data_IF_432102990871
#
_entry.id   IF_432102990871
#
_cell.length_a   1.000
_cell.length_b   1.000
_cell.length_c   1.000
_cell.angle_alpha   90.00
_cell.angle_beta   90.00
_cell.angle_gamma   90.00
#
_symmetry.space_group_name_H-M   'P 1'
#
loop_
_entity.id
_entity.type
_entity.pdbx_description
1 polymer ?
#
# COMPACT_ATOMS: atom_id res chain seq x y z
N UNK A 1 7.68 19.10 0.68
CA UNK A 1 6.59 18.44 1.54
C UNK A 1 5.68 18.40 0.39
N UNK A 2 4.69 17.04 -0.11
CA UNK A 2 4.02 17.19 -1.36
C UNK A 2 2.30 16.47 -0.32
N UNK A 3 1.27 17.69 -1.10
CA UNK A 3 -0.05 17.52 -0.68
C UNK A 3 -0.73 16.86 -1.98
N UNK A 4 -1.35 15.87 -1.61
CA UNK A 4 -2.03 15.13 -1.89
C UNK A 4 -4.03 15.52 -1.95
N UNK A 5 -4.84 15.50 -2.76
CA UNK A 5 -6.28 16.19 -2.67
C UNK A 5 -7.50 14.69 -3.51
N UNK A 6 -8.00 13.73 -3.20
CA UNK A 6 -8.62 12.91 -4.04
C UNK A 6 -9.51 12.75 -3.22
N UNK A 7 -10.49 11.76 -4.03
CA UNK A 7 -11.82 10.93 -3.56
C UNK A 7 -11.47 9.81 -4.09
N UNK A 8 -12.03 8.68 -2.59
CA UNK A 8 -11.53 7.47 -2.62
C UNK A 8 -13.22 6.84 -3.60
N UNK A 9 -13.10 5.99 -4.49
CA UNK A 9 -13.83 5.46 -5.39
C UNK A 9 -13.50 3.98 -5.47
N UNK A 10 -14.76 3.18 -5.68
CA UNK A 10 -14.48 1.55 -6.11
C UNK A 10 -14.48 1.59 -7.89
N UNK A 11 -13.88 0.52 -8.04
CA UNK A 11 -13.82 0.12 -9.48
C UNK A 11 -14.36 -0.72 -10.00
N UNK A 12 -15.48 -0.42 -11.10
CA UNK A 12 -16.56 -1.35 -11.62
C UNK A 12 -16.03 -2.66 -12.19
N UNK A 13 -16.52 -3.52 -11.77
CA UNK A 13 -15.94 -4.57 -12.55
C UNK A 13 -17.20 -5.98 -12.21
N UNK A 14 -16.88 -6.95 -12.90
CA UNK A 14 -18.20 -8.24 -12.93
C UNK A 14 -18.43 -8.16 -11.52
N UNK A 15 -19.86 -8.62 -11.93
CA UNK A 15 -21.04 -8.95 -10.08
C UNK A 15 -20.82 -9.81 -9.30
N UNK A 16 -19.75 -10.93 -9.49
CA UNK A 16 -19.18 -11.72 -9.06
C UNK A 16 -17.63 -11.18 -8.34
N UNK A 17 -17.53 -10.09 -9.21
CA UNK A 17 -16.17 -9.57 -8.22
C UNK A 17 -16.52 -9.05 -7.47
N UNK A 18 -17.15 -7.89 -7.81
CA UNK A 18 -17.48 -6.65 -6.79
C UNK A 18 -18.02 -7.60 -5.73
N UNK A 19 -18.82 -8.60 -5.50
CA UNK A 19 -19.28 -8.93 -3.76
C UNK A 19 -17.72 -9.42 -3.27
N UNK A 20 -16.32 -9.27 -3.81
CA UNK A 20 -15.43 -9.67 -3.01
C UNK A 20 -14.32 -8.10 -2.83
N UNK A 21 -15.20 -7.33 -3.66
CA UNK A 21 -14.07 -5.87 -3.50
C UNK A 21 -14.69 -5.03 -1.89
N UNK A 22 -13.35 -4.46 -1.44
CA UNK A 22 -13.73 -3.73 -0.47
C UNK A 22 -14.24 -2.17 -1.03
N UNK A 23 -15.34 -1.23 -0.80
CA UNK A 23 -16.30 -0.53 -0.67
C UNK A 23 -17.38 -0.87 -1.82
N UNK A 24 -17.78 -2.11 -1.80
CA UNK A 24 -19.52 -2.82 -3.06
C UNK A 24 -20.03 -3.59 -1.43
N UNK A 25 -21.58 -2.96 -1.13
CA UNK A 25 -21.96 -4.05 -0.62
C UNK A 25 -23.25 -4.62 -1.60
N UNK A 26 -23.51 -6.11 -1.56
CA UNK A 26 -24.52 -6.51 -2.15
C UNK A 26 -26.11 -6.13 -1.05
N UNK A 27 -26.69 -5.44 -2.18
CA UNK A 27 -28.48 -5.29 -1.12
C UNK A 27 -29.32 -5.29 -2.60
N UNK A 28 -30.40 -5.16 -1.35
CA UNK A 28 -31.95 -5.86 -1.85
C UNK A 28 -31.82 -4.85 -3.39
N UNK A 29 -32.36 -5.16 -4.33
CA UNK A 29 -33.02 -4.07 -5.27
C UNK A 29 -34.33 -3.90 -5.19
N UNK A 30 -35.18 -4.10 -4.87
CA UNK A 30 -36.12 -4.07 -4.13
C UNK A 30 -36.41 -3.03 -3.31
N UNK A 31 -37.74 -2.31 -2.96
CA UNK A 31 -38.24 -1.38 -2.00
C UNK A 31 -39.17 -0.51 -2.59
N UNK A 32 -39.95 0.29 -1.79
CA UNK A 32 -40.61 1.61 -2.25
C UNK A 32 -39.72 2.74 -2.46
N UNK A 33 -39.86 3.24 -3.36
CA UNK A 33 -39.17 4.10 -3.98
C UNK A 33 -37.57 3.94 -4.68
N UNK A 34 -37.54 2.54 -4.88
CA UNK A 34 -36.55 2.22 -5.74
C UNK A 34 -36.86 1.57 -7.12
N UNK A 35 -36.11 2.41 -8.17
CA UNK A 35 -36.66 2.75 -9.78
C UNK A 35 -35.20 1.62 -10.31
N UNK A 36 -35.67 -0.17 -10.37
CA UNK A 36 -34.54 -0.86 -10.66
C UNK A 36 -34.56 -0.76 -12.47
N UNK A 37 -33.42 -0.57 -13.25
CA UNK A 37 -33.77 -0.80 -14.38
C UNK A 37 -33.09 -1.96 -15.30
N UNK A 38 -31.90 -2.46 -13.88
CA UNK A 38 -31.13 -4.02 -14.21
C UNK A 38 -31.90 -5.17 -14.87
N UNK A 39 -31.29 -5.64 -15.36
CA UNK A 39 -32.34 -7.50 -16.07
C UNK A 39 -31.64 -8.55 -15.00
N UNK A 40 -31.22 -7.90 -14.03
CA UNK A 40 -31.16 -9.13 -12.81
C UNK A 40 -32.40 -9.53 -11.98
N UNK A 41 -32.09 -11.35 -11.69
CA UNK A 41 -33.85 -11.45 -11.32
C UNK A 41 -33.26 -11.99 -9.73
N UNK A 42 -32.38 -11.61 -9.40
CA UNK A 42 -31.78 -12.91 -8.30
C UNK A 42 -32.30 -12.03 -6.76
N UNK A 43 -32.63 -10.37 -7.18
CA UNK A 43 -33.32 -9.39 -6.42
C UNK A 43 -31.80 -8.52 -5.30
N UNK A 44 -30.91 -8.90 -6.09
CA UNK A 44 -29.98 -8.12 -5.35
C UNK A 44 -29.79 -7.15 -6.26
N UNK A 45 -28.47 -6.12 -6.05
CA UNK A 45 -27.34 -4.68 -6.71
C UNK A 45 -26.78 -5.19 -5.92
N UNK A 46 -25.78 -3.64 -6.04
CA UNK A 46 -24.71 -3.37 -5.96
C UNK A 46 -24.84 -1.65 -5.32
N UNK A 47 -24.23 -1.49 -4.39
CA UNK A 47 -24.01 -0.06 -3.43
C UNK A 47 -22.49 0.23 -3.33
N UNK A 48 -22.22 1.23 -3.82
CA UNK A 48 -21.17 1.92 -3.84
C UNK A 48 -20.43 2.42 -2.49
N UNK A 49 -19.47 1.88 -1.72
CA UNK A 49 -19.08 2.17 -0.09
C UNK A 49 -18.15 2.79 -0.02
N UNK A 50 -17.44 3.40 0.59
CA UNK A 50 -18.11 5.01 1.04
C UNK A 50 -17.82 6.00 0.06
N UNK A 51 -18.06 7.08 -0.59
CA UNK A 51 -17.86 8.03 -0.85
C UNK A 51 -17.26 8.99 -0.09
N UNK A 52 -15.94 9.43 -0.06
CA UNK A 52 -15.24 10.19 1.10
C UNK A 52 -14.14 11.71 0.24
N UNK A 53 -14.01 12.68 0.97
CA UNK A 53 -13.03 13.74 -0.16
C UNK A 53 -11.65 13.78 1.27
N UNK A 54 -10.59 13.50 0.79
CA UNK A 54 -9.41 13.49 1.73
C UNK A 54 -8.12 14.50 1.06
N UNK A 55 -8.09 15.10 1.79
CA UNK A 55 -6.50 16.36 1.94
C UNK A 55 -5.53 15.62 2.43
N UNK A 56 -4.48 15.58 2.00
CA UNK A 56 -3.12 14.75 2.89
C UNK A 56 -2.02 15.57 2.58
N UNK A 57 -0.97 15.90 3.40
CA UNK A 57 -0.29 16.53 3.62
C UNK A 57 1.39 15.50 4.04
N UNK A 58 1.71 14.84 2.80
CA UNK A 58 3.40 14.53 2.48
C UNK A 58 4.02 14.88 2.63
N UNK A 59 5.38 14.61 4.28
CA UNK A 59 6.77 15.04 4.10
C UNK A 59 6.98 13.56 3.95
N UNK A 60 8.28 13.38 3.09
CA UNK A 60 9.35 12.58 2.68
C UNK A 60 10.83 13.10 2.43
N UNK A 61 11.80 12.55 3.23
CA UNK A 61 13.49 13.02 3.31
C UNK A 61 13.80 11.34 3.18
N UNK A 62 15.06 11.41 1.99
CA UNK A 62 15.31 9.84 1.86
C UNK A 62 17.22 10.79 1.71
N UNK A 63 17.73 9.87 2.65
CA UNK A 63 18.99 9.74 2.09
C UNK A 63 19.90 8.46 1.75
N UNK A 64 20.98 9.11 0.55
CA UNK A 64 21.26 7.51 0.39
C UNK A 64 22.89 8.30 0.59
N UNK A 65 24.02 7.11 0.79
CA UNK A 65 25.57 7.37 0.34
C UNK A 65 25.78 6.04 -0.18
N UNK A 66 27.21 6.01 -1.01
CA UNK A 66 27.58 5.00 -1.31
C UNK A 66 28.88 5.10 -1.42
N UNK A 67 29.47 4.15 -1.05
CA UNK A 67 31.28 3.65 -1.22
C UNK A 67 31.24 2.70 -1.82
N UNK A 68 32.40 2.78 -2.49
CA UNK A 68 33.39 1.55 -3.32
C UNK A 68 34.43 1.73 -2.64
N UNK A 69 35.82 0.64 -2.47
CA UNK A 69 37.17 0.90 -2.57
C UNK A 69 37.14 -0.46 -2.98
N UNK A 70 38.62 -0.15 -4.05
CA UNK A 70 38.98 -1.05 -4.96
C UNK A 70 40.66 -1.24 -4.63
N UNK A 71 41.41 -2.26 -4.53
CA UNK A 71 42.68 -2.22 -3.80
C UNK A 71 42.99 -3.60 -4.85
N UNK A 72 44.14 -3.28 -5.51
CA UNK A 72 45.33 -4.15 -6.25
C UNK A 72 46.00 -4.47 -4.69
N UNK A 73 45.75 -5.69 -4.12
CA UNK A 73 46.54 -6.49 -3.38
C UNK A 73 48.29 -6.82 -4.02
N UNK A 74 48.23 -7.49 -4.96
CA UNK A 74 48.95 -7.54 -6.15
C UNK A 74 48.17 -7.68 -7.85
N UNK A 75 49.36 -8.30 -8.60
CA UNK A 75 49.37 -8.05 -10.02
C UNK A 75 48.29 -8.95 -10.44
N UNK A 76 48.19 -9.77 -9.69
CA UNK A 76 46.94 -11.14 -9.83
C UNK A 76 45.77 -11.06 -8.59
N UNK A 77 45.45 -10.31 -7.94
CA UNK A 77 44.88 -10.23 -7.03
C UNK A 77 44.14 -8.80 -6.53
N UNK A 78 42.64 -8.42 -6.99
CA UNK A 78 41.96 -7.44 -6.73
C UNK A 78 40.58 -7.68 -5.90
N UNK A 79 40.88 -7.05 -4.81
CA UNK A 79 39.53 -6.73 -3.63
C UNK A 79 38.97 -5.25 -3.82
N UNK A 80 37.57 -5.40 -3.69
CA UNK A 80 36.23 -4.70 -3.82
C UNK A 80 35.61 -4.67 -2.34
N UNK A 81 36.07 -3.73 -1.82
CA UNK A 81 34.94 -3.71 -0.98
C UNK A 81 33.39 -2.54 -1.32
N UNK A 82 32.76 -2.62 -1.21
CA UNK A 82 31.63 -1.65 -1.58
C UNK A 82 30.28 -1.59 0.00
N UNK A 83 29.80 -0.39 0.26
CA UNK A 83 28.90 -0.22 1.04
C UNK A 83 27.87 0.88 0.28
N UNK A 84 26.55 0.26 0.72
CA UNK A 84 25.24 1.36 0.48
C UNK A 84 24.61 1.45 1.46
N UNK A 85 23.69 3.01 1.38
CA UNK A 85 23.07 3.10 2.87
C UNK A 85 22.02 3.92 1.64
N UNK A 86 20.90 3.42 2.57
CA UNK A 86 19.34 4.24 1.54
C UNK A 86 18.08 4.12 2.82
N UNK A 87 18.26 5.55 3.19
CA UNK A 87 17.15 5.74 4.41
C UNK A 87 15.78 6.55 3.76
N UNK A 88 14.66 6.08 4.46
CA UNK A 88 13.21 7.14 3.65
C UNK A 88 12.35 7.60 4.74
N UNK A 89 12.46 8.50 5.62
CA UNK A 89 11.76 8.76 6.29
C UNK A 89 10.30 9.23 5.62
N UNK A 90 9.28 8.69 5.94
CA UNK A 90 7.59 9.05 5.82
C UNK A 90 7.20 9.83 6.52
N UNK A 91 6.45 11.26 6.50
CA UNK A 91 5.26 11.44 7.28
C UNK A 91 4.05 12.02 6.92
N UNK A 92 2.93 11.52 6.85
CA UNK A 92 1.99 11.76 6.51
C UNK A 92 0.83 12.27 7.89
N UNK A 93 0.15 13.28 7.20
CA UNK A 93 -1.16 13.46 7.80
C UNK A 93 -2.20 14.08 7.05
N UNK A 94 -3.21 14.32 7.35
CA UNK A 94 -4.69 14.54 6.77
C UNK A 94 -5.78 14.50 7.49
N UNK A 95 -6.89 15.16 6.95
CA UNK A 95 -7.99 14.69 6.75
C UNK A 95 -9.33 14.43 6.36
N UNK A 96 -9.95 13.09 6.35
CA UNK A 96 -11.23 12.62 5.54
C UNK A 96 -12.25 13.09 5.67
N UNK A 97 -13.82 13.54 4.75
CA UNK A 97 -15.01 14.08 4.90
C UNK A 97 -15.69 12.90 4.13
N UNK A 98 -16.20 12.42 4.91
CA UNK A 98 -17.38 11.17 4.26
C UNK A 98 -18.38 10.56 5.15
N UNK A 99 -19.09 9.52 4.60
CA UNK A 99 -19.89 8.86 4.76
C UNK A 99 -19.83 8.01 4.51
N UNK A 100 -19.58 6.43 6.03
CA UNK A 100 -19.93 5.03 6.09
C UNK A 100 -21.33 4.64 5.20
N UNK A 101 -21.79 4.85 4.66
CA UNK A 101 -22.99 4.20 3.58
C UNK A 101 -22.97 2.66 3.89
N UNK A 102 -24.11 2.13 4.30
CA UNK A 102 -24.30 0.54 3.94
C UNK A 102 -25.40 0.58 2.66
N UNK A 103 -25.65 0.02 1.69
CA UNK A 103 -27.12 -0.36 0.97
C UNK A 103 -27.91 -0.37 1.56
N UNK A 104 -27.83 -1.39 2.51
CA UNK A 104 -29.14 -1.60 3.38
C UNK A 104 -30.18 -0.33 4.14
N UNK A 105 -29.78 0.60 4.50
CA UNK A 105 -30.26 1.52 4.42
C UNK A 105 -30.84 3.08 3.45
N UNK A 106 -30.57 2.10 1.75
CA UNK A 106 -31.01 3.25 1.07
C UNK A 106 -32.86 3.25 0.84
N UNK A 107 -32.99 4.59 1.10
CA UNK A 107 -34.86 4.48 1.33
C UNK A 107 -35.13 4.57 -0.08
N UNK A 108 -34.76 5.25 -1.17
CA UNK A 108 -35.15 5.55 -2.64
C UNK A 108 -33.89 5.59 -3.39
N UNK A 109 -33.72 5.35 -4.71
CA UNK A 109 -32.55 5.40 -5.52
C UNK A 109 -32.81 4.61 -6.52
N UNK A 110 -31.91 4.86 -7.83
CA UNK A 110 -32.36 4.46 -8.95
C UNK A 110 -30.84 3.14 -9.27
N UNK A 111 -31.35 2.13 -9.84
CA UNK A 111 -30.39 1.15 -10.06
C UNK A 111 -30.56 1.18 -11.43
N UNK A 112 -29.01 1.35 -12.27
CA UNK A 112 -29.15 1.55 -13.99
C UNK A 112 -29.00 -0.01 -14.36
N UNK A 113 -28.67 -0.36 -15.50
CA UNK A 113 -29.23 -1.32 -16.07
C UNK A 113 -27.86 -2.58 -15.97
N UNK A 114 -26.71 -2.07 -14.84
CA UNK A 114 -25.80 -3.04 -14.90
C UNK A 114 -25.79 -3.59 -13.43
N UNK A 115 -27.18 -3.29 -12.69
CA UNK A 115 -27.24 -3.48 -11.48
C UNK A 115 -26.79 -2.90 -10.11
N UNK A 116 -26.21 -1.33 -10.34
CA UNK A 116 -25.27 -0.76 -9.27
C UNK A 116 -26.39 0.90 -9.40
N UNK A 117 -26.43 1.02 -8.28
CA UNK A 117 -27.28 2.13 -7.50
C UNK A 117 -26.15 3.58 -8.28
N UNK A 118 -27.52 4.31 -9.05
CA UNK A 118 -26.47 5.37 -9.44
C UNK A 118 -26.57 6.58 -8.33
N UNK A 119 -27.75 6.78 -8.16
CA UNK A 119 -28.21 7.55 -6.60
C UNK A 119 -29.36 7.31 -5.83
N UNK A 120 -29.32 7.78 -4.70
CA UNK A 120 -29.93 7.29 -3.25
C UNK A 120 -30.36 8.07 -2.41
N UNK A 121 -30.79 8.03 -1.39
CA UNK A 121 -31.17 8.28 -0.17
C UNK A 121 -31.17 8.06 0.75
N UNK A 122 -30.41 8.08 1.90
CA UNK A 122 -30.45 7.40 3.26
C UNK A 122 -30.76 8.55 3.92
N UNK A 123 -31.51 7.79 5.05
CA UNK A 123 -32.14 9.10 6.44
C UNK A 123 -31.58 8.23 7.57
N UNK A 124 -30.88 9.29 8.35
CA UNK A 124 -30.33 9.13 9.80
C UNK A 124 -28.93 9.08 10.07
N UNK A 125 -28.06 9.88 9.22
CA UNK A 125 -26.94 9.82 8.90
C UNK A 125 -26.08 10.68 9.65
N UNK A 126 -25.10 10.42 9.53
CA UNK A 126 -24.02 11.52 10.76
C UNK A 126 -23.26 12.12 9.55
N UNK A 127 -22.60 12.88 9.52
CA UNK A 127 -21.35 13.54 8.95
C UNK A 127 -20.07 12.87 9.91
N UNK A 128 -18.91 11.59 8.91
CA UNK A 128 -17.77 11.03 9.45
C UNK A 128 -16.96 12.03 9.05
N UNK A 129 -15.87 12.25 9.88
CA UNK A 129 -14.30 13.06 9.58
C UNK A 129 -13.18 12.09 10.42
N UNK A 130 -11.92 11.87 9.88
CA UNK A 130 -11.20 11.26 10.35
C UNK A 130 -9.92 12.21 10.33
N UNK A 131 -9.06 12.03 11.02
CA UNK A 131 -7.80 12.89 11.19
C UNK A 131 -6.85 11.43 11.06
N UNK A 132 -6.12 11.67 9.86
CA UNK A 132 -5.39 10.55 9.29
C UNK A 132 -3.77 10.89 9.73
N UNK A 133 -3.13 9.75 9.99
CA UNK A 133 -1.62 10.51 10.40
C UNK A 133 -0.74 8.84 10.09
N UNK A 134 0.37 9.53 9.78
CA UNK A 134 1.31 7.58 9.89
C UNK A 134 2.63 8.50 9.60
N UNK A 135 3.75 7.51 10.51
CA UNK A 135 5.13 7.58 9.83
C UNK A 135 5.78 6.50 9.68
N UNK A 136 6.58 6.43 8.70
CA UNK A 136 7.28 5.01 8.74
C UNK A 136 9.09 5.64 8.35
N UNK A 137 9.56 4.98 8.84
CA UNK A 137 11.00 4.80 8.59
C UNK A 137 11.87 3.83 7.87
N UNK A 138 11.96 3.47 6.20
CA UNK A 138 13.01 2.30 6.19
C UNK A 138 14.46 2.50 5.53
N UNK A 139 14.92 1.75 5.95
CA UNK A 139 16.68 1.67 6.51
C UNK A 139 16.95 0.27 5.50
N UNK A 140 17.75 0.93 4.32
CA UNK A 140 18.81 -0.57 3.54
C UNK A 140 19.98 -0.07 4.03
N UNK A 141 20.32 -1.57 4.29
CA UNK A 141 22.15 -1.33 3.96
C UNK A 141 22.96 -2.45 3.52
N UNK A 142 23.55 -2.61 2.51
CA UNK A 142 24.79 -3.57 1.84
C UNK A 142 26.13 -3.01 1.83
N UNK A 143 26.84 -4.27 2.52
CA UNK A 143 28.17 -4.35 2.82
C UNK A 143 28.53 -6.04 2.30
N UNK A 144 29.27 -5.58 0.46
CA UNK A 144 30.21 -6.29 -0.39
C UNK A 144 31.81 -6.43 0.14
N UNK A 145 31.91 -7.28 -0.61
CA UNK A 145 33.43 -8.44 -0.21
C UNK A 145 33.22 -8.82 -1.83
N UNK A 146 34.35 -8.32 -2.68
CA UNK A 146 34.74 -9.30 -3.82
C UNK A 146 36.36 -9.26 -3.77
N UNK A 147 36.65 -10.77 -4.36
CA UNK A 147 37.82 -10.57 -4.64
C UNK A 147 38.26 -11.47 -5.81
N UNK A 148 38.47 -10.71 -6.69
CA UNK A 148 39.26 -11.41 -7.94
C UNK A 148 40.66 -11.80 -7.90
N UNK A 149 40.88 -12.65 -8.47
CA UNK A 149 42.20 -13.54 -8.39
C UNK A 149 42.35 -14.38 -9.85
N UNK A 150 43.10 -13.49 -10.53
CA UNK A 150 43.93 -14.19 -11.99
C UNK A 150 45.12 -15.67 -11.18
N UNK A 151 44.86 -16.25 -10.76
CA UNK A 151 46.07 -17.61 -10.94
C UNK A 151 47.15 -17.85 -11.66
N UNK A 152 46.74 -17.60 -13.01
CA UNK A 152 47.17 -17.90 -13.67
C UNK A 152 46.74 -17.39 -15.59
N UNK A 153 47.49 -17.76 -16.47
CA UNK A 153 46.89 -17.23 -17.78
C UNK A 153 45.53 -17.83 -18.17
N UNK A 154 45.35 -19.23 -17.73
CA UNK A 154 44.09 -20.04 -17.80
C UNK A 154 42.87 -20.02 -16.97
N UNK A 155 43.37 -19.22 -15.51
CA UNK A 155 42.60 -19.89 -14.38
C UNK A 155 42.31 -18.74 -13.78
N UNK A 156 40.93 -18.36 -13.43
CA UNK A 156 40.15 -16.87 -12.89
C UNK A 156 39.90 -17.69 -11.45
N UNK A 157 39.57 -17.34 -10.64
CA UNK A 157 39.11 -17.19 -9.40
C UNK A 157 38.04 -15.93 -8.57
N UNK A 158 36.84 -15.27 -8.34
CA UNK A 158 36.17 -14.99 -7.52
C UNK A 158 35.52 -15.29 -6.46
N UNK A 159 35.91 -15.17 -5.35
CA UNK A 159 34.84 -14.82 -4.42
C UNK A 159 34.24 -13.69 -4.26
N UNK A 160 33.09 -13.88 -4.09
CA UNK A 160 31.61 -12.93 -3.91
C UNK A 160 30.82 -13.02 -2.42
N UNK A 161 30.89 -12.06 -1.54
CA UNK A 161 30.01 -11.72 -0.41
C UNK A 161 29.91 -10.88 0.19
N UNK A 162 28.37 -10.77 0.40
CA UNK A 162 27.46 -9.74 1.29
C UNK A 162 26.61 -10.21 2.09
N UNK A 163 26.39 -9.18 3.12
CA UNK A 163 25.35 -8.93 3.46
C UNK A 163 24.19 -7.52 3.67
N UNK A 164 22.86 -7.58 4.02
CA UNK A 164 22.16 -6.54 3.19
C UNK A 164 21.26 -6.71 4.44
N UNK A 165 20.62 -5.56 4.88
CA UNK A 165 19.49 -5.37 5.74
C UNK A 165 18.36 -4.71 5.38
N UNK A 166 17.21 -4.82 5.02
CA UNK A 166 15.98 -4.22 4.86
C UNK A 166 15.25 -3.84 5.98
N UNK A 167 14.63 -3.27 6.74
CA UNK A 167 14.21 -2.34 8.08
C UNK A 167 12.92 -1.34 7.50
N UNK A 168 11.76 -1.96 7.86
CA UNK A 168 10.87 -1.08 7.89
C UNK A 168 10.17 -0.66 9.64
N UNK A 169 9.75 0.57 10.08
CA UNK A 169 9.33 1.09 10.99
C UNK A 169 8.28 2.13 11.20
N UNK A 170 7.50 2.41 11.81
CA UNK A 170 6.12 2.80 12.05
C UNK A 170 4.36 2.38 11.30
N UNK A 171 4.29 3.13 11.25
CA UNK A 171 2.05 2.80 10.60
C UNK A 171 2.49 1.72 9.70
N UNK A 172 1.72 0.93 9.94
CA UNK A 172 1.82 0.09 8.42
C UNK A 172 0.58 0.28 7.98
N UNK A 173 -0.59 0.94 8.36
CA UNK A 173 -1.81 1.30 8.06
C UNK A 173 -1.68 2.88 8.59
N UNK A 174 -2.70 3.96 8.07
CA UNK A 174 -2.77 5.21 8.54
C UNK A 174 -3.39 4.99 9.96
N UNK A 175 -3.35 5.86 10.72
CA UNK A 175 -3.43 5.87 12.30
C UNK A 175 -4.74 7.08 11.81
N UNK A 176 -5.75 6.47 12.46
CA UNK A 176 -7.07 7.04 12.33
C UNK A 176 -7.94 7.42 13.35
N UNK A 177 -8.48 8.77 13.57
CA UNK A 177 -8.98 9.05 14.86
C UNK A 177 -10.64 9.68 14.15
N UNK A 178 -11.60 9.03 14.44
CA UNK A 178 -12.75 9.34 13.90
C UNK A 178 -13.70 9.92 14.20
N UNK A 179 -14.59 11.22 14.08
CA UNK A 179 -15.61 12.31 14.52
C UNK A 179 -16.74 12.14 14.07
N UNK A 180 -17.78 12.00 14.24
CA UNK A 180 -19.77 11.96 13.87
C UNK A 180 -20.28 12.66 14.41
N UNK A 181 -20.81 13.44 13.84
CA UNK A 181 -22.09 14.17 14.44
C UNK A 181 -23.01 13.74 15.04
N UNK A 182 -24.10 14.13 16.33
CA UNK A 182 -24.82 13.73 17.00
C UNK A 182 -25.69 14.20 16.24
N UNK A 183 -26.00 14.98 15.54
CA UNK A 183 -27.13 15.12 14.62
C UNK A 183 -27.00 14.44 13.68
N UNK A 184 -28.13 14.44 13.19
CA UNK A 184 -28.26 13.26 11.95
C UNK A 184 -29.11 14.14 10.81
N UNK A 185 -28.76 13.53 9.56
CA UNK A 185 -29.71 14.12 8.34
C UNK A 185 -30.19 13.27 7.52
N UNK A 186 -30.81 13.42 6.11
CA UNK A 186 -30.56 12.90 4.95
C UNK A 186 -29.58 12.76 4.32
N UNK A 187 -28.74 12.39 3.79
CA UNK A 187 -27.54 11.76 2.88
C UNK A 187 -28.27 11.57 1.39
N UNK A 188 -28.04 12.43 0.79
CA UNK A 188 -28.27 12.43 -0.83
C UNK A 188 -26.69 11.97 -1.29
N UNK A 189 -26.97 11.04 -2.19
CA UNK A 189 -25.59 10.51 -2.75
C UNK A 189 -26.20 10.27 -4.37
N UNK A 190 -25.21 10.79 -5.37
CA UNK A 190 -24.96 10.53 -7.08
C UNK A 190 -24.01 9.88 -7.23
N UNK A 191 -23.60 8.88 -8.13
CA UNK A 191 -22.86 8.59 -8.52
C UNK A 191 -22.70 9.03 -10.31
N UNK A 192 -21.24 9.42 -10.48
CA UNK A 192 -21.70 10.34 -11.78
C UNK A 192 -20.89 9.43 -12.79
N UNK A 193 -20.99 7.90 -12.74
CA UNK A 193 -20.84 6.93 -13.67
C UNK A 193 -19.12 7.11 -14.24
N UNK A 194 -19.26 6.57 -15.59
CA UNK A 194 -17.31 6.72 -15.57
C UNK A 194 -16.85 7.87 -15.92
N UNK A 195 -17.24 8.93 -16.02
CA UNK A 195 -16.80 10.07 -16.50
C UNK A 195 -16.86 11.23 -15.14
N UNK A 196 -17.18 11.07 -13.68
CA UNK A 196 -17.16 12.39 -13.12
C UNK A 196 -17.06 11.54 -11.73
N UNK A 197 -16.95 12.69 -10.84
CA UNK A 197 -16.71 12.09 -9.03
C UNK A 197 -18.13 11.85 -8.38
N UNK A 198 -17.94 11.02 -7.80
CA UNK A 198 -19.23 10.91 -6.99
C UNK A 198 -19.60 11.78 -5.76
N UNK A 199 -20.66 12.27 -5.78
CA UNK A 199 -21.38 13.31 -4.89
C UNK A 199 -21.92 12.88 -3.51
N UNK A 200 -21.89 13.44 -2.74
CA UNK A 200 -23.18 13.38 -1.35
C UNK A 200 -23.67 14.63 -0.85
N UNK A 201 -24.43 15.05 -0.85
CA UNK A 201 -25.05 15.93 0.14
C UNK A 201 -26.02 15.71 1.26
N UNK A 202 -25.77 16.35 2.83
CA UNK A 202 -26.46 16.07 3.20
C UNK A 202 -27.88 17.27 3.56
N UNK A 203 -29.08 16.87 4.35
CA UNK A 203 -29.77 17.90 4.12
C UNK A 203 -29.63 19.10 5.79
N UNK A 204 -28.93 18.67 6.59
CA UNK A 204 -29.02 19.55 7.65
C UNK A 204 -27.64 20.44 7.43
N UNK A 205 -27.31 21.21 8.37
CA UNK A 205 -26.13 22.56 8.70
C UNK A 205 -25.15 21.26 8.89
N UNK A 206 -23.66 21.54 8.68
CA UNK A 206 -22.45 21.37 8.67
C UNK A 206 -22.45 22.43 10.40
N UNK A 207 -22.07 21.77 11.76
CA UNK A 207 -21.70 22.57 13.05
C UNK A 207 -20.77 21.41 13.59
N UNK A 208 -19.58 22.37 14.08
CA UNK A 208 -18.86 21.58 14.30
C UNK A 208 -18.49 21.19 15.80
N UNK A 209 -19.78 22.18 16.22
CA UNK A 209 -20.08 22.31 17.81
C UNK A 209 -20.67 20.68 18.22
N UNK A 210 -21.13 20.26 17.39
CA UNK A 210 -22.01 18.74 17.20
C UNK A 210 -21.16 17.46 17.01
N UNK A 211 -19.89 17.78 17.02
CA UNK A 211 -18.91 16.14 16.36
C UNK A 211 -18.76 15.64 18.23
N UNK A 212 -18.55 14.68 17.97
CA UNK A 212 -17.72 13.55 18.95
C UNK A 212 -17.00 12.44 18.29
N UNK A 213 -16.13 12.34 19.34
CA UNK A 213 -14.88 11.35 19.31
C UNK A 213 -15.83 10.16 18.54
N UNK A 214 -15.70 8.69 17.33
CA UNK A 214 -16.30 7.80 17.38
C UNK A 214 -15.15 6.55 17.58
N UNK A 215 -13.91 6.86 16.94
CA UNK A 215 -13.35 5.52 17.10
C UNK A 215 -11.88 6.33 16.81
N UNK A 216 -11.04 5.31 17.17
CA UNK A 216 -9.20 5.21 16.85
C UNK A 216 -9.04 4.02 16.68
N UNK A 217 -8.00 4.15 15.46
CA UNK A 217 -7.44 3.13 15.09
C UNK A 217 -5.88 3.70 14.99
N UNK A 218 -5.14 2.63 15.61
CA UNK A 218 -3.71 2.68 15.61
C UNK A 218 -3.03 1.81 15.29
N UNK A 219 -1.63 1.84 14.47
CA UNK A 219 -1.14 0.09 13.70
C UNK A 219 0.40 0.74 13.44
N UNK A 220 1.29 0.17 14.64
CA UNK A 220 2.76 -0.19 14.08
C UNK A 220 2.94 -1.34 13.75
N UNK A 221 4.16 -1.42 12.98
CA UNK A 221 4.81 -2.63 11.94
C UNK A 221 6.59 -2.27 12.36
N UNK A 222 6.85 -3.50 12.47
CA UNK A 222 8.23 -3.81 12.39
C UNK A 222 8.75 -4.59 11.43
N UNK A 223 9.27 -4.50 10.60
CA UNK A 223 9.54 -5.67 9.36
C UNK A 223 11.21 -5.46 9.32
N UNK A 224 11.74 -6.49 9.08
CA UNK A 224 13.35 -7.08 8.91
C UNK A 224 13.88 -7.82 8.28
N UNK A 225 14.50 -7.66 7.61
CA UNK A 225 14.95 -8.78 6.27
C UNK A 225 16.43 -9.08 6.08
N UNK A 226 17.16 -9.33 6.66
CA UNK A 226 18.72 -9.79 6.36
C UNK A 226 19.10 -11.05 5.65
N UNK A 227 19.64 -10.67 4.47
CA UNK A 227 20.02 -11.36 3.39
C UNK A 227 21.94 -11.51 3.80
N UNK A 228 22.33 -12.99 3.96
CA UNK A 228 23.66 -13.06 3.75
C UNK A 228 23.96 -14.00 2.23
N UNK A 229 24.57 -13.61 1.36
CA UNK A 229 25.11 -14.76 0.34
C UNK A 229 26.74 -14.51 0.38
N UNK A 230 27.51 -15.98 -0.34
CA UNK A 230 29.04 -15.75 -0.51
C UNK A 230 28.45 -16.55 -1.64
N UNK A 231 29.40 -16.46 -2.52
CA UNK A 231 29.46 -17.52 -3.73
C UNK A 231 31.50 -17.56 -3.96
N UNK A 232 31.45 -17.88 -4.72
CA UNK A 232 33.02 -18.50 -5.51
C UNK A 232 32.73 -19.27 -6.89
N UNK A 233 33.46 -18.14 -7.78
CA UNK A 233 33.25 -18.76 -9.39
C UNK A 233 34.71 -18.78 -9.35
N UNK A 234 34.94 -19.94 -10.68
CA UNK A 234 36.00 -20.11 -11.58
C UNK A 234 35.46 -19.84 -12.79
N UNK A 235 36.70 -19.66 -14.09
CA UNK A 235 36.58 -19.52 -14.99
C UNK A 235 37.99 -20.67 -15.50
N UNK A 236 37.95 -20.95 -16.41
CA UNK A 236 39.43 -21.77 -16.84
C UNK A 236 38.94 -21.58 -18.60
N UNK A 237 40.25 -21.17 -19.02
CA UNK A 237 40.00 -20.92 -20.51
C UNK A 237 41.43 -21.59 -20.84
N UNK A 238 41.11 -22.77 -22.03
CA UNK A 238 41.69 -23.52 -22.60
C UNK A 238 42.65 -22.92 -23.63
N UNK A 239 43.75 -22.09 -23.52
CA UNK A 239 45.06 -21.31 -24.10
C UNK A 239 45.54 -21.99 -25.42
N UNK A 240 45.39 -23.66 -25.52
CA UNK A 240 45.86 -24.25 -27.11
C UNK A 240 44.16 -24.37 -27.60
N UNK A 241 44.25 -24.31 -29.06
CA UNK A 241 43.48 -24.83 -29.75
C UNK A 241 42.67 -26.54 -29.19
N UNK A 242 41.23 -26.17 -29.30
CA UNK A 242 40.48 -27.55 -28.92
C UNK A 242 38.76 -27.04 -28.61
N UNK A 243 38.45 -28.15 -28.82
CA UNK A 243 36.82 -28.24 -29.19
C UNK A 243 36.29 -27.73 -27.30
N UNK A 244 37.17 -27.82 -26.43
CA UNK A 244 36.37 -27.12 -25.32
C UNK A 244 37.66 -25.57 -25.35
N UNK A 245 36.38 -24.65 -25.51
CA UNK A 245 37.11 -23.17 -25.21
C UNK A 245 37.39 -22.60 -23.72
N UNK A 246 36.64 -22.88 -22.67
CA UNK A 246 36.37 -22.43 -21.56
C UNK A 246 35.30 -23.50 -20.39
N UNK A 247 35.54 -23.78 -19.44
CA UNK A 247 34.81 -23.77 -18.41
C UNK A 247 34.67 -22.98 -17.21
N UNK A 248 32.82 -22.51 -17.02
CA UNK A 248 32.84 -22.14 -16.14
C UNK A 248 31.85 -22.90 -14.93
N UNK A 249 32.27 -22.55 -13.40
CA UNK A 249 32.31 -23.86 -12.23
C UNK A 249 31.84 -22.14 -11.21
N UNK A 250 31.25 -23.10 -10.35
CA UNK A 250 30.50 -22.39 -9.35
C UNK A 250 30.00 -22.95 -8.14
N UNK A 251 29.29 -22.38 -6.59
CA UNK A 251 29.02 -22.56 -5.50
C UNK A 251 28.76 -21.19 -5.17
N UNK A 252 27.39 -21.08 -4.67
CA UNK A 252 26.86 -20.13 -3.98
C UNK A 252 25.59 -20.56 -2.74
N UNK A 253 25.62 -20.35 -0.91
CA UNK A 253 24.63 -20.14 -0.25
C UNK A 253 24.22 -18.94 -0.31
N UNK A 254 22.95 -18.82 0.01
CA UNK A 254 22.21 -17.62 0.45
C UNK A 254 21.32 -18.01 1.90
N UNK A 255 21.38 -17.22 2.81
CA UNK A 255 20.61 -17.14 4.14
C UNK A 255 19.63 -15.95 4.16
N UNK A 256 18.76 -16.13 3.95
CA UNK A 256 17.44 -15.12 4.79
C UNK A 256 16.86 -14.77 5.30
N UNK A 257 16.80 -14.04 6.44
CA UNK A 257 16.13 -13.92 7.59
C UNK A 257 14.74 -12.89 7.66
N UNK A 258 13.57 -13.35 7.93
CA UNK A 258 12.17 -12.48 7.98
C UNK A 258 11.55 -12.08 9.07
N UNK A 259 11.41 -11.10 9.94
CA UNK A 259 10.48 -10.41 10.66
C UNK A 259 9.50 -9.58 10.39
N UNK A 260 8.53 -9.91 10.71
CA UNK A 260 7.16 -9.05 10.56
C UNK A 260 6.36 -9.53 11.73
N UNK A 261 6.43 -7.81 12.58
CA UNK A 261 5.92 -7.77 13.72
C UNK A 261 5.05 -6.43 13.77
N UNK A 262 3.47 -6.65 14.21
CA UNK A 262 2.93 -5.95 13.97
C UNK A 262 2.29 -5.56 15.73
N UNK A 263 1.70 -4.47 15.59
CA UNK A 263 0.82 -4.00 16.57
C UNK A 263 -0.29 -3.10 16.78
N UNK A 264 -1.29 -2.94 17.33
CA UNK A 264 -2.35 -2.17 16.65
C UNK A 264 -3.73 -2.56 17.42
N UNK A 265 -4.71 -1.45 17.28
CA UNK A 265 -5.90 -1.66 18.22
C UNK A 265 -6.87 -1.58 16.81
N UNK A 266 -7.66 -2.32 16.36
CA UNK A 266 -8.72 -2.32 15.45
C UNK A 266 -10.16 -1.95 16.27
N UNK A 267 -10.60 -0.36 15.80
CA UNK A 267 -12.19 -0.55 15.92
C UNK A 267 -12.33 0.34 17.79
N UNK A 268 -11.49 1.05 18.72
CA UNK A 268 -12.20 1.35 19.60
C UNK A 268 -13.38 1.95 19.64
N UNK A 269 -14.61 1.74 19.88
CA UNK A 269 -15.20 2.91 19.85
C UNK A 269 -15.29 3.40 21.13
N UNK A 270 -14.96 5.17 21.18
CA UNK A 270 -14.89 5.90 22.08
C UNK A 270 -16.54 5.68 22.92
N UNK A 271 -16.87 5.38 23.79
CA UNK A 271 -17.92 5.68 24.74
C UNK A 271 -17.62 6.66 25.89
#
# INVERSE_FOLDING_TARGET
>A
NNREEGTREANWLTVEKMAAIEGYSRVSSSGTGITNNSARTDGFTFYQEPTAYQIKDNDRVRKNAQATLQIALSDSVVSTIDYTYSAVDFDSEGVMFGSWLGGWDTQQGTINSRGVYTDGTVANREYDHQLIWGSTKNLNESLGLNIDWQINDALKLSLDTHKSSASKTGSELPNEMGFTTDIKGTLTHKNAGNSGINTFSYDTAFEPSNYLASSVQMWDAYKDNELEQTQIEGSWTNLNEGIITSIDFGVSTIENTYLDARAGNSNGAIN
#
